data_IF_485966682749
#
_entry.id   IF_485966682749
#
_cell.length_a   1.000
_cell.length_b   1.000
_cell.length_c   1.000
_cell.angle_alpha   90.00
_cell.angle_beta   90.00
_cell.angle_gamma   90.00
#
_symmetry.space_group_name_H-M   'P 1'
#
loop_
_entity.id
_entity.type
_entity.pdbx_description
1 polymer ?
#
# COMPACT_ATOMS: atom_id res chain seq x y z
N UNK A 1 8.39 6.08 12.86
CA UNK A 1 8.21 7.05 13.08
C UNK A 1 6.31 7.55 13.61
N UNK A 2 6.46 8.63 14.17
CA UNK A 2 4.90 9.18 14.00
C UNK A 2 4.99 10.21 12.96
N UNK A 3 3.64 9.73 11.75
CA UNK A 3 3.22 10.61 10.55
C UNK A 3 2.68 11.54 11.05
N UNK A 4 3.23 12.37 10.14
CA UNK A 4 2.50 13.96 9.72
C UNK A 4 1.40 13.85 8.71
N UNK A 5 -0.27 14.33 9.50
CA UNK A 5 -1.34 13.99 8.53
C UNK A 5 -2.15 15.27 8.29
N UNK A 6 -2.20 16.04 7.08
CA UNK A 6 -2.48 17.04 6.78
C UNK A 6 -2.95 17.10 5.24
N UNK A 7 -3.70 17.86 4.94
CA UNK A 7 -4.56 18.40 4.21
C UNK A 7 -3.13 19.22 3.16
N UNK A 8 -3.12 18.55 2.04
CA UNK A 8 -2.42 19.33 1.21
C UNK A 8 -0.97 18.46 0.97
N UNK A 9 -0.55 17.78 2.34
CA UNK A 9 0.66 17.18 1.81
C UNK A 9 1.01 16.46 0.83
N UNK A 10 2.15 16.05 0.13
CA UNK A 10 2.93 14.58 -0.64
C UNK A 10 2.05 13.28 -0.03
N UNK A 11 1.94 12.40 -0.36
CA UNK A 11 2.38 11.20 0.18
C UNK A 11 3.36 10.82 0.06
N UNK A 12 4.51 10.80 1.31
CA UNK A 12 6.13 10.62 1.52
C UNK A 12 5.86 9.46 2.46
N UNK A 13 6.69 8.46 2.16
CA UNK A 13 7.05 7.30 3.14
C UNK A 13 8.22 6.70 2.83
N UNK A 14 9.05 7.10 3.72
CA UNK A 14 10.63 7.04 3.29
C UNK A 14 11.15 5.87 4.01
N UNK A 15 11.57 4.80 3.69
CA UNK A 15 12.09 3.66 3.94
C UNK A 15 11.32 2.62 4.64
N UNK A 16 10.13 2.87 4.11
CA UNK A 16 9.03 2.34 4.79
C UNK A 16 8.98 0.85 4.50
N UNK A 17 8.24 -0.03 5.86
CA UNK A 17 8.35 -1.15 5.57
C UNK A 17 6.61 -2.14 5.86
N UNK A 18 6.43 -3.06 4.94
CA UNK A 18 5.23 -3.74 5.50
C UNK A 18 4.81 -4.27 7.30
N UNK A 19 3.99 -3.99 7.64
CA UNK A 19 3.88 -4.05 9.40
C UNK A 19 3.69 -5.50 9.78
N UNK A 20 3.79 -6.01 8.62
CA UNK A 20 3.08 -7.58 9.29
C UNK A 20 4.11 -8.42 8.33
N UNK A 21 5.27 -8.05 8.18
CA UNK A 21 5.96 -9.07 6.77
C UNK A 21 7.32 -9.29 7.74
N UNK A 22 7.44 -8.92 8.38
CA UNK A 22 8.76 -9.38 9.32
C UNK A 22 8.13 -10.17 10.27
N UNK A 23 6.75 -10.51 10.45
CA UNK A 23 6.41 -11.56 11.11
C UNK A 23 6.02 -12.62 10.95
N UNK A 24 6.05 -13.16 9.64
CA UNK A 24 5.45 -14.21 8.82
C UNK A 24 6.99 -14.79 8.08
N UNK A 25 7.77 -13.90 7.53
CA UNK A 25 9.36 -14.11 7.05
C UNK A 25 10.47 -13.91 8.11
N UNK A 26 11.02 -15.58 7.55
CA UNK A 26 12.36 -15.47 8.58
C UNK A 26 13.55 -14.13 8.37
N UNK A 27 13.57 -13.39 7.01
CA UNK A 27 14.14 -12.46 6.51
C UNK A 27 13.41 -10.92 6.86
N UNK A 28 14.06 -10.34 7.13
CA UNK A 28 13.16 -8.70 7.45
C UNK A 28 13.10 -8.04 6.31
N UNK A 29 11.96 -7.83 6.23
CA UNK A 29 10.95 -7.16 4.99
C UNK A 29 12.12 -5.41 4.71
N UNK A 30 12.63 -5.93 3.27
CA UNK A 30 13.41 -5.04 2.31
C UNK A 30 12.74 -3.59 2.69
N UNK A 31 13.11 -2.37 2.93
CA UNK A 31 12.10 -0.90 3.12
C UNK A 31 12.24 -0.53 2.04
N UNK A 32 10.85 0.05 1.48
CA UNK A 32 11.33 0.92 0.29
C UNK A 32 10.44 2.33 0.38
N UNK A 33 10.87 3.27 -0.32
CA UNK A 33 10.32 4.66 -0.52
C UNK A 33 9.07 4.67 -1.25
N UNK A 34 8.08 5.38 -0.62
CA UNK A 34 6.39 6.26 -1.35
C UNK A 34 6.96 7.40 -1.87
N UNK A 35 6.73 7.58 -3.28
CA UNK A 35 6.54 9.51 -3.21
C UNK A 35 5.61 9.45 -3.83
N UNK A 36 4.31 10.59 -3.62
CA UNK A 36 3.13 11.14 -4.24
C UNK A 36 3.00 12.27 -4.16
N UNK A 37 2.44 13.20 -5.49
CA UNK A 37 2.53 14.36 -4.89
C UNK A 37 0.85 14.69 -6.15
N UNK A 38 0.50 15.84 -5.87
CA UNK A 38 -0.73 16.23 -6.78
C UNK A 38 -0.44 16.69 -8.51
N UNK A 39 0.95 16.46 -8.50
CA UNK A 39 1.50 16.34 -10.08
C UNK A 39 1.47 15.52 -10.39
N UNK A 40 2.14 14.36 -9.39
CA UNK A 40 2.27 12.96 -9.72
C UNK A 40 2.01 12.10 -8.78
N UNK A 41 0.67 11.94 -8.92
CA UNK A 41 -0.37 10.70 -8.60
C UNK A 41 -0.87 9.72 -8.98
N UNK A 42 -0.14 9.15 -10.14
CA UNK A 42 0.37 7.49 -10.48
C UNK A 42 1.29 7.40 -10.52
N UNK A 43 1.37 5.83 -10.41
CA UNK A 43 2.48 5.25 -10.72
C UNK A 43 2.57 3.59 -11.23
N UNK A 44 2.91 4.06 -12.23
CA UNK A 44 3.23 2.37 -12.96
C UNK A 44 4.31 1.50 -12.25
N UNK A 45 3.91 0.08 -11.49
CA UNK A 45 4.79 -0.69 -11.27
C UNK A 45 5.09 -1.74 -11.74
N UNK A 46 6.03 -2.03 -12.41
CA UNK A 46 6.15 -3.35 -13.65
C UNK A 46 7.33 -4.13 -12.52
N UNK A 47 7.61 -5.32 -13.09
CA UNK A 47 8.84 -5.93 -12.62
C UNK A 47 8.33 -7.42 -12.36
N UNK A 48 8.88 -8.70 -12.61
CA UNK A 48 8.86 -9.93 -12.53
C UNK A 48 7.45 -10.23 -11.36
N UNK A 49 7.26 -11.64 -11.58
CA UNK A 49 6.32 -12.36 -10.49
C UNK A 49 7.13 -12.66 -8.79
N UNK A 50 6.18 -12.24 -8.48
CA UNK A 50 6.59 -12.80 -6.75
C UNK A 50 8.01 -11.91 -6.41
N UNK A 51 7.96 -10.19 -6.94
CA UNK A 51 8.97 -9.41 -6.88
C UNK A 51 8.91 -8.30 -5.66
N UNK A 52 7.26 -8.42 -5.01
CA UNK A 52 6.69 -8.14 -3.56
C UNK A 52 5.86 -6.95 -4.42
N UNK A 53 6.09 -6.49 -5.69
CA UNK A 53 4.93 -5.62 -6.34
C UNK A 53 3.45 -5.73 -5.91
N UNK A 54 2.76 -6.39 -5.20
CA UNK A 54 1.49 -6.68 -4.70
C UNK A 54 2.09 -6.26 -3.16
N UNK A 55 3.24 -6.93 -2.69
CA UNK A 55 3.57 -6.55 -0.77
C UNK A 55 3.62 -5.01 -0.92
N UNK A 56 4.29 -4.12 -1.83
CA UNK A 56 4.58 -2.89 -1.82
C UNK A 56 3.15 -2.32 -2.47
N UNK A 57 2.24 -2.19 -2.54
CA UNK A 57 0.94 -1.70 -2.79
C UNK A 57 -0.09 -1.99 -1.38
N UNK A 58 0.31 -3.34 -1.04
CA UNK A 58 -0.59 -3.21 0.48
C UNK A 58 -0.03 -2.65 1.57
N UNK A 59 1.39 -2.65 1.25
CA UNK A 59 2.22 -1.95 2.42
C UNK A 59 1.53 0.08 2.34
N UNK A 60 1.76 0.26 1.31
CA UNK A 60 1.01 1.77 1.22
C UNK A 60 -0.37 2.04 1.89
N UNK A 61 -1.31 1.29 1.37
CA UNK A 61 -2.24 1.42 1.38
C UNK A 61 -2.75 1.42 3.05
N UNK A 62 -2.09 0.15 3.87
CA UNK A 62 -1.46 -0.12 5.37
C UNK A 62 -1.24 0.80 6.03
N UNK A 63 0.09 1.98 5.39
CA UNK A 63 0.50 2.64 6.21
C UNK A 63 -0.09 3.65 6.48
N UNK A 64 -1.10 4.36 5.17
CA UNK A 64 -2.20 5.46 5.35
C UNK A 64 -2.98 5.05 6.17
N UNK A 65 -3.32 3.83 6.52
CA UNK A 65 -4.88 3.34 6.99
C UNK A 65 -4.25 3.44 8.78
N UNK A 66 -3.22 3.17 9.13
CA UNK A 66 -2.22 3.63 10.19
C UNK A 66 -2.52 4.58 10.74
N UNK A 67 -1.89 5.67 9.78
CA UNK A 67 -1.49 7.13 10.20
C UNK A 67 -2.79 8.06 10.30
N UNK A 68 -3.98 7.30 9.52
CA UNK A 68 -5.23 8.24 9.71
C UNK A 68 -6.13 7.46 10.86
N UNK A 69 -5.32 6.39 11.87
CA UNK A 69 -6.15 6.39 13.13
C UNK A 69 -5.06 6.85 14.09
N UNK A 70 -4.03 7.58 14.22
CA UNK A 70 -2.99 8.11 14.69
C UNK A 70 -2.19 7.12 15.10
N UNK A 71 -1.97 6.04 14.40
CA UNK A 71 -0.78 4.92 14.97
C UNK A 71 0.67 5.57 14.12
N UNK A 72 1.68 4.77 15.17
CA UNK A 72 2.92 5.18 14.46
C UNK A 72 3.33 4.18 13.37
N UNK A 73 3.70 4.69 12.62
CA UNK A 73 4.00 3.85 11.21
C UNK A 73 5.32 3.35 11.32
N UNK A 74 5.70 2.19 10.55
CA UNK A 74 6.96 1.35 10.39
C UNK A 74 7.87 2.25 9.10
N UNK A 75 7.91 3.02 8.68
CA UNK A 75 8.94 4.27 8.25
C UNK A 75 10.03 5.11 9.02
N UNK A 76 10.82 5.82 8.41
CA UNK A 76 11.99 6.45 8.53
C UNK A 76 11.29 7.86 9.09
N UNK A 77 10.27 8.13 7.64
CA UNK A 77 9.52 9.28 7.87
C UNK A 77 8.60 9.35 7.27
N UNK A 78 7.20 9.82 7.48
CA UNK A 78 5.81 9.61 7.01
C UNK A 78 4.76 10.79 6.86
N UNK A 79 4.64 11.29 6.18
CA UNK A 79 3.68 12.12 5.15
C UNK A 79 2.50 12.28 5.13
N UNK A 80 1.38 12.03 5.29
CA UNK A 80 0.15 11.48 4.48
C UNK A 80 -0.84 12.30 4.17
N UNK A 81 -1.09 12.54 3.28
CA UNK A 81 -2.29 13.73 2.64
C UNK A 81 -3.85 13.04 3.65
N UNK A 82 -4.66 13.66 3.87
CA UNK A 82 -6.04 13.35 4.07
C UNK A 82 -6.55 12.38 2.96
N UNK A 83 -6.51 10.95 3.30
CA UNK A 83 -7.99 10.38 2.29
C UNK A 83 -8.89 9.96 2.56
N UNK A 84 -9.73 10.50 1.61
CA UNK A 84 -11.29 10.15 1.93
C UNK A 84 -11.73 8.56 1.74
N UNK A 85 -11.33 8.31 1.05
CA UNK A 85 -11.41 6.55 0.45
C UNK A 85 -10.21 6.32 0.18
N UNK A 86 -9.77 4.40 0.84
CA UNK A 86 -9.02 3.94 -0.30
C UNK A 86 -9.37 2.65 -0.94
N UNK A 87 -9.25 2.60 -2.07
CA UNK A 87 -9.76 1.77 -3.44
C UNK A 87 -8.66 0.77 -3.50
N UNK A 88 -9.24 -0.60 -3.56
CA UNK A 88 -8.37 -1.69 -3.75
C UNK A 88 -9.12 -2.77 -4.38
N UNK A 89 -8.33 -2.77 -5.79
CA UNK A 89 -8.96 -3.91 -6.84
C UNK A 89 -7.26 -5.37 -6.73
N UNK A 90 -6.83 -6.03 -6.14
CA UNK A 90 -5.98 -6.49 -5.75
C UNK A 90 -6.63 -7.90 -6.42
N UNK A 91 -6.21 -9.21 -7.42
CA UNK A 91 -7.18 -10.17 -7.40
C UNK A 91 -7.09 -11.48 -6.47
N UNK A 92 -7.73 -11.88 -6.20
CA UNK A 92 -7.50 -12.80 -5.23
C UNK A 92 -8.01 -13.87 -5.85
N UNK A 93 -7.33 -15.25 -5.49
CA UNK A 93 -7.54 -16.87 -5.88
C UNK A 93 -8.94 -16.62 -6.19
N UNK A 94 -9.25 -17.75 -7.57
CA UNK A 94 -10.52 -17.70 -8.27
C UNK A 94 -11.82 -18.18 -7.37
N UNK A 95 -12.77 -17.57 -6.96
CA UNK A 95 -13.82 -17.92 -6.53
C UNK A 95 -14.73 -18.82 -7.34
N UNK A 96 -14.65 -19.83 -7.27
CA UNK A 96 -15.25 -21.31 -7.71
C UNK A 96 -17.40 -21.35 -7.09
N UNK A 97 -17.26 -20.56 -6.20
CA UNK A 97 -18.55 -20.52 -5.53
C UNK A 97 -19.40 -19.72 -6.92
N UNK A 98 -18.50 -18.23 -7.63
CA UNK A 98 -19.35 -17.15 -8.00
C UNK A 98 -19.57 -17.47 -9.74
N UNK A 99 -21.03 -17.96 -9.68
CA UNK A 99 -21.43 -18.13 -11.34
C UNK A 99 -21.08 -17.12 -12.31
N UNK A 100 -19.74 -16.39 -12.21
CA UNK A 100 -19.25 -15.70 -12.96
C UNK A 100 -17.85 -15.50 -13.40
N UNK A 101 -17.21 -14.86 -14.25
CA UNK A 101 -15.91 -15.51 -14.48
C UNK A 101 -14.92 -14.44 -14.12
N UNK A 102 -13.50 -15.03 -13.57
CA UNK A 102 -13.08 -14.04 -13.23
C UNK A 102 -12.51 -12.29 -13.85
N UNK A 103 -12.86 -12.60 -14.91
CA UNK A 103 -12.62 -11.59 -15.54
C UNK A 103 -13.71 -10.71 -15.98
N UNK A 104 -15.05 -11.49 -15.22
CA UNK A 104 -16.34 -10.39 -15.35
C UNK A 104 -16.42 -9.94 -13.77
N UNK A 105 -16.05 -11.23 -12.77
CA UNK A 105 -15.78 -10.27 -11.10
C UNK A 105 -14.52 -8.84 -11.10
N UNK A 106 -13.94 -9.29 -11.98
CA UNK A 106 -12.53 -8.51 -11.62
C UNK A 106 -13.52 -7.16 -12.48
N UNK A 107 -14.25 -7.15 -13.79
CA UNK A 107 -14.44 -5.96 -14.26
C UNK A 107 -15.64 -5.13 -13.55
N UNK A 108 -16.47 -5.72 -12.37
CA UNK A 108 -17.45 -5.15 -11.65
C UNK A 108 -16.95 -4.02 -10.36
#
# INVERSE_FOLDING_TARGET
CRPEVACGLPLLLLQSRHPLLDRFSEHSAVPNDVYMTPASNFALITGPNMAGKSTYLRQTALLCLLAHIGCPVPAVKAEVPLFARIFTRISTADCVASKASSFLSEMR
#
